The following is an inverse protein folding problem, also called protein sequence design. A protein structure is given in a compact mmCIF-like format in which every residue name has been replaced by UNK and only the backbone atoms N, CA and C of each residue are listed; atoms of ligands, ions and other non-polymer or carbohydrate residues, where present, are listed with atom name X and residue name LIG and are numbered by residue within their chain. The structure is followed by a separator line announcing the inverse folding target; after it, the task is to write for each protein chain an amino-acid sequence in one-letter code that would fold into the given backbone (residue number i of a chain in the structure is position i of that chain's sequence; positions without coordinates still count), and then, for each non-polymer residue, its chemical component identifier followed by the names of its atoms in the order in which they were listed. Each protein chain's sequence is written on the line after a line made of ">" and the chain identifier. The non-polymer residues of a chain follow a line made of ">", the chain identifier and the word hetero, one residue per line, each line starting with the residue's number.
data_IF_774770156312
#
_entry.id   IF_774770156312
#
_cell.length_a   1.000
_cell.length_b   1.000
_cell.length_c   1.000
_cell.angle_alpha   90.00
_cell.angle_beta   90.00
_cell.angle_gamma   90.00
#
_symmetry.space_group_name_H-M   'P 1'
#
loop_
_entity.id
_entity.type
_entity.pdbx_description
1 polymer ?
#
# COMPACT_ATOMS: atom_id res chain seq x y z
N UNK A 1 11.83 -11.95 18.97
CA UNK A 1 10.67 -11.47 19.28
C UNK A 1 11.38 -10.16 20.25
N UNK A 2 11.18 -9.10 19.69
CA UNK A 2 10.94 -8.12 20.55
C UNK A 2 9.69 -8.19 21.58
N UNK A 3 9.86 -7.87 23.08
CA UNK A 3 9.16 -8.32 23.69
C UNK A 3 8.36 -6.68 23.96
N UNK A 4 7.75 -6.14 23.01
CA UNK A 4 7.02 -4.45 22.98
C UNK A 4 5.79 -4.89 23.34
N UNK A 5 5.29 -4.04 24.06
CA UNK A 5 4.11 -4.45 24.22
C UNK A 5 3.23 -3.62 23.60
N UNK A 6 2.02 -4.20 22.82
CA UNK A 6 1.17 -3.88 21.71
C UNK A 6 0.40 -2.73 22.32
N UNK A 7 0.49 -1.92 21.00
CA UNK A 7 0.24 -0.45 20.65
C UNK A 7 -0.51 -0.44 19.81
N UNK A 8 -1.63 0.97 19.95
CA UNK A 8 -2.58 1.35 19.13
C UNK A 8 -1.69 2.45 18.22
N UNK A 9 -1.20 2.28 17.28
CA UNK A 9 -0.47 3.81 16.73
C UNK A 9 -1.90 4.49 16.13
N UNK A 10 -1.98 5.97 16.19
CA UNK A 10 -2.75 7.07 16.03
C UNK A 10 -1.87 7.54 14.86
N UNK A 11 -2.85 7.72 13.58
CA UNK A 11 -2.12 8.70 12.32
C UNK A 11 -3.04 9.63 12.01
N UNK A 12 -2.90 10.52 10.99
CA UNK A 12 -4.27 11.24 10.25
C UNK A 12 -3.86 11.45 9.32
N UNK A 13 -4.85 10.95 8.53
CA UNK A 13 -5.38 11.21 6.82
C UNK A 13 -5.98 12.31 6.29
N UNK A 14 -6.94 11.96 5.19
CA UNK A 14 -7.89 13.27 4.68
C UNK A 14 -9.09 13.28 5.01
N UNK A 15 -9.85 11.82 5.80
CA UNK A 15 -10.82 11.88 5.84
C UNK A 15 -10.72 11.81 7.89
N UNK A 16 -9.67 11.73 8.52
CA UNK A 16 -9.54 11.78 10.06
C UNK A 16 -8.77 11.19 10.52
N UNK A 17 -8.96 11.28 12.10
CA UNK A 17 -7.86 10.05 13.16
C UNK A 17 -7.96 8.75 12.08
N UNK A 18 -6.70 8.03 12.15
CA UNK A 18 -6.95 6.18 11.96
C UNK A 18 -6.12 5.78 13.04
N UNK A 19 -6.52 4.79 13.34
CA UNK A 19 -6.24 3.44 14.35
C UNK A 19 -5.29 2.58 13.61
N UNK A 20 -3.79 2.41 13.95
CA UNK A 20 -3.17 0.98 13.52
C UNK A 20 -2.49 0.53 14.23
N UNK A 21 -3.67 -1.51 14.34
CA UNK A 21 -2.95 -1.96 15.30
C UNK A 21 -2.63 -3.67 14.87
N UNK A 22 -1.69 -4.33 15.45
CA UNK A 22 -2.06 -5.54 14.77
C UNK A 22 -2.95 -6.38 16.25
N UNK A 23 -4.06 -7.34 15.77
CA UNK A 23 -4.88 -8.09 16.75
C UNK A 23 -4.11 -9.25 17.49
N UNK A 24 -3.19 -10.34 16.55
CA UNK A 24 -2.15 -10.68 17.07
C UNK A 24 -1.50 -10.90 18.42
N UNK A 25 -1.38 -9.43 18.60
CA UNK A 25 -0.08 -8.71 20.11
C UNK A 25 -1.50 -8.83 20.71
N UNK A 26 -2.72 -8.81 21.28
CA UNK A 26 -3.80 -9.10 22.02
C UNK A 26 -4.26 -9.77 22.44
N UNK A 27 -4.58 -9.73 23.66
CA UNK A 27 -5.92 -10.45 24.07
C UNK A 27 -7.15 -9.94 24.02
N UNK A 28 -8.49 -10.24 23.24
CA UNK A 28 -9.59 -9.65 23.20
C UNK A 28 -10.02 -8.86 24.36
N UNK A 29 -10.16 -8.56 25.78
CA UNK A 29 -9.95 -7.93 26.70
C UNK A 29 -9.35 -6.99 26.57
N UNK A 30 -7.92 -7.66 26.61
CA UNK A 30 -7.04 -6.03 26.40
C UNK A 30 -7.04 -5.02 25.19
N UNK A 31 -7.16 -5.79 24.19
CA UNK A 31 -7.55 -4.97 23.02
C UNK A 31 -9.38 -4.22 23.17
N UNK A 32 -9.93 -4.73 23.61
CA UNK A 32 -11.35 -4.12 23.99
C UNK A 32 -11.45 -2.84 24.98
N UNK A 33 -10.68 -3.32 25.85
CA UNK A 33 -10.12 -1.93 26.92
C UNK A 33 -9.16 -0.40 26.39
N UNK A 34 -8.26 -1.21 25.75
CA UNK A 34 -7.63 0.11 25.09
C UNK A 34 -8.26 0.80 24.05
N UNK A 35 -8.95 0.04 23.12
CA UNK A 35 -9.60 0.63 21.35
C UNK A 35 -11.25 1.45 22.58
N UNK A 36 -11.36 1.04 23.79
CA UNK A 36 -12.73 2.37 24.55
C UNK A 36 -11.75 3.78 25.26
N UNK A 37 -10.36 3.03 25.60
CA UNK A 37 -9.63 4.19 26.20
C UNK A 37 -9.80 5.46 25.04
N UNK A 38 -9.29 4.72 23.91
CA UNK A 38 -8.73 5.46 22.87
C UNK A 38 -10.00 6.48 22.19
N UNK A 39 -11.27 5.81 21.54
CA UNK A 39 -12.17 5.90 21.43
C UNK A 39 -13.11 7.06 22.09
N UNK A 40 -12.96 6.98 23.42
CA UNK A 40 -13.36 8.20 24.38
C UNK A 40 -12.87 9.41 24.52
N UNK A 41 -11.29 9.37 23.64
CA UNK A 41 -10.74 10.78 23.60
C UNK A 41 -10.63 11.19 22.13
N UNK A 42 -11.36 10.32 21.19
CA UNK A 42 -11.23 11.13 19.77
C UNK A 42 -12.38 11.77 19.70
N UNK A 43 -12.59 13.15 18.83
CA UNK A 43 -13.82 13.84 18.64
C UNK A 43 -14.21 13.96 17.72
N UNK A 44 -13.70 12.96 16.51
CA UNK A 44 -14.21 12.83 15.29
C UNK A 44 -14.35 10.97 14.85
N UNK A 45 -15.18 11.34 13.81
CA UNK A 45 -15.32 9.16 13.40
C UNK A 45 -13.75 9.10 13.04
N UNK A 46 -13.45 7.88 13.51
CA UNK A 46 -12.25 7.06 13.59
C UNK A 46 -12.00 6.31 12.56
N UNK A 47 -11.33 5.93 12.01
CA UNK A 47 -11.25 4.50 10.64
C UNK A 47 -9.85 3.65 11.48
N UNK A 48 -10.60 2.51 11.86
CA UNK A 48 -9.56 1.99 12.27
C UNK A 48 -8.99 0.39 11.35
N UNK A 49 -7.20 0.21 11.01
CA UNK A 49 -6.54 -0.95 10.29
C UNK A 49 -6.30 -1.66 11.35
N UNK A 50 -6.82 -2.90 11.07
CA UNK A 50 -6.55 -3.96 11.91
C UNK A 50 -5.65 -4.87 11.16
N UNK A 51 -4.26 -5.75 11.70
CA UNK A 51 -3.75 -6.37 11.07
C UNK A 51 -4.11 -8.26 12.00
N UNK A 52 -4.57 -9.11 10.70
CA UNK A 52 -4.97 -10.11 11.54
C UNK A 52 -6.09 -10.06 12.47
N UNK A 53 -7.16 -9.84 11.31
CA UNK A 53 -8.55 -9.91 11.93
C UNK A 53 -8.90 -11.17 12.46
N UNK A 54 -10.03 -11.31 12.62
CA UNK A 54 -10.56 -12.61 13.16
C UNK A 54 -12.41 -12.18 13.01
N UNK A 55 -13.22 -13.32 13.11
CA UNK A 55 -14.45 -13.53 13.17
C UNK A 55 -15.04 -13.00 14.75
N UNK A 56 -14.08 -13.27 15.70
CA UNK A 56 -14.41 -13.32 17.63
C UNK A 56 -13.84 -11.55 17.38
N UNK A 57 -13.17 -11.10 16.51
CA UNK A 57 -12.46 -9.56 16.66
C UNK A 57 -13.25 -8.77 15.99
N UNK A 58 -13.91 -8.95 14.95
CA UNK A 58 -14.81 -8.38 14.51
C UNK A 58 -16.20 -8.07 15.68
N UNK A 59 -16.56 -9.05 15.75
CA UNK A 59 -18.05 -9.41 16.76
C UNK A 59 -17.92 -8.02 17.82
N UNK A 60 -16.18 -8.09 17.86
CA UNK A 60 -15.55 -7.72 19.48
C UNK A 60 -15.86 -5.64 19.40
N UNK A 61 -15.45 -5.50 17.79
CA UNK A 61 -15.36 -4.36 17.21
C UNK A 61 -16.62 -3.33 17.03
N UNK A 62 -17.94 -4.50 16.66
CA UNK A 62 -19.16 -4.24 16.09
C UNK A 62 -20.08 -3.86 17.65
N UNK A 63 -19.28 -4.45 18.85
CA UNK A 63 -20.25 -3.76 19.99
C UNK A 63 -19.69 -2.22 20.60
N UNK A 64 -18.33 -2.03 19.93
CA UNK A 64 -17.61 -0.65 19.64
C UNK A 64 -18.25 0.14 18.58
N UNK A 65 -19.34 -0.39 18.22
CA UNK A 65 -19.96 0.53 16.65
C UNK A 65 -18.63 0.75 15.99
N UNK A 66 -17.84 -0.28 15.42
CA UNK A 66 -16.52 -0.26 14.23
C UNK A 66 -16.95 -1.43 13.56
N UNK A 67 -17.59 -1.31 12.43
CA UNK A 67 -17.97 -2.24 11.50
C UNK A 67 -17.27 -2.18 10.12
N UNK A 68 -16.94 -3.51 9.80
CA UNK A 68 -15.79 -4.20 8.86
C UNK A 68 -16.25 -3.04 7.82
N UNK A 69 -15.30 -2.84 6.64
CA UNK A 69 -15.75 -2.19 5.50
C UNK A 69 -15.25 -3.24 4.22
N UNK A 70 -13.40 -3.01 4.15
CA UNK A 70 -12.68 -3.79 3.19
C UNK A 70 -11.72 -4.50 3.60
N UNK A 71 -11.36 -5.70 3.06
CA UNK A 71 -9.81 -5.82 3.12
C UNK A 71 -8.52 -5.93 2.21
N UNK A 72 -7.75 -5.20 2.69
CA UNK A 72 -6.39 -5.46 2.12
C UNK A 72 -5.54 -6.16 2.57
N UNK A 73 -4.67 -6.66 1.41
CA UNK A 73 -4.08 -7.86 1.27
C UNK A 73 -2.57 -7.16 1.10
N UNK A 74 -1.70 -7.69 2.19
CA UNK A 74 -0.55 -7.60 2.35
C UNK A 74 0.60 -8.74 1.79
N UNK A 75 0.83 -8.81 0.79
CA UNK A 75 1.32 -9.84 -0.49
C UNK A 75 2.76 -9.56 -0.41
N UNK A 76 3.51 -10.70 0.33
CA UNK A 76 5.14 -10.76 -0.16
C UNK A 76 5.84 -11.48 -1.04
N UNK A 77 6.96 -11.56 -1.76
CA UNK A 77 7.61 -12.78 -1.73
C UNK A 77 9.69 -12.10 -1.13
N UNK A 78 10.11 -13.57 -1.50
CA UNK A 78 11.55 -13.14 -1.99
C UNK A 78 11.95 -12.77 -3.06
N UNK A 79 12.84 -11.90 -3.42
CA UNK A 79 13.76 -11.75 -4.80
C UNK A 79 14.50 -12.07 -4.65
N UNK A 80 15.43 -12.59 -5.66
CA UNK A 80 15.35 -12.30 -7.24
C UNK A 80 13.94 -13.28 -7.34
N UNK A 81 13.15 -13.04 -8.49
CA UNK A 81 12.11 -13.45 -9.12
C UNK A 81 12.59 -14.68 -10.05
N UNK A 82 12.47 -15.69 -9.98
CA UNK A 82 12.74 -16.50 -11.80
C UNK A 82 12.03 -15.39 -13.05
N UNK A 83 10.81 -15.34 -12.52
CA UNK A 83 10.13 -14.04 -13.87
C UNK A 83 10.74 -12.64 -13.55
N UNK A 84 11.03 -13.00 -15.18
CA UNK A 84 11.52 -11.47 -15.15
C UNK A 84 10.75 -10.97 -17.08
N UNK A 85 11.18 -9.15 -16.73
CA UNK A 85 10.73 -8.48 -17.90
C UNK A 85 11.69 -8.07 -18.75
N UNK A 86 11.66 -7.40 -19.50
CA UNK A 86 12.28 -6.50 -20.53
C UNK A 86 11.59 -5.55 -21.00
N UNK A 87 11.05 -4.76 -20.34
CA UNK A 87 10.41 -3.69 -20.39
C UNK A 87 11.37 -2.38 -20.07
N UNK A 88 11.78 -1.77 -21.17
CA UNK A 88 12.00 -0.42 -20.85
C UNK A 88 11.58 0.51 -20.21
N UNK A 89 11.92 0.84 -18.66
CA UNK A 89 11.62 1.84 -18.12
C UNK A 89 12.55 3.21 -17.96
N UNK A 90 12.51 4.54 -17.60
CA UNK A 90 13.30 5.33 -17.01
C UNK A 90 12.81 5.73 -15.71
N UNK A 91 13.71 6.22 -15.18
CA UNK A 91 13.88 7.04 -13.64
C UNK A 91 12.69 7.68 -14.01
N UNK A 92 12.41 8.53 -12.42
CA UNK A 92 11.35 9.67 -12.72
C UNK A 92 12.20 10.69 -12.87
N UNK A 93 11.61 12.04 -13.01
CA UNK A 93 12.13 13.20 -13.38
C UNK A 93 11.68 14.39 -12.77
N UNK A 94 12.42 14.81 -11.54
CA UNK A 94 11.88 15.67 -10.50
C UNK A 94 12.21 16.68 -10.92
N UNK A 95 10.93 17.29 -10.79
CA UNK A 95 10.59 18.64 -11.64
C UNK A 95 9.85 19.29 -13.04
N UNK A 96 10.02 17.62 -13.65
CA UNK A 96 9.06 17.43 -15.05
C UNK A 96 8.10 16.74 -15.05
N UNK A 97 8.02 15.14 -14.72
CA UNK A 97 7.22 14.52 -14.85
C UNK A 97 5.93 14.63 -13.55
N UNK A 98 6.04 15.58 -12.59
CA UNK A 98 4.70 15.68 -11.71
C UNK A 98 3.67 15.60 -12.27
N UNK A 99 3.58 16.91 -13.10
CA UNK A 99 2.34 16.88 -14.04
C UNK A 99 1.06 15.69 -15.07
N UNK A 100 2.28 15.38 -15.25
CA UNK A 100 2.03 14.10 -16.19
C UNK A 100 1.74 12.81 -15.38
N UNK A 101 2.71 12.88 -14.88
CA UNK A 101 2.29 11.75 -13.26
C UNK A 101 1.18 11.88 -12.56
N UNK A 102 0.60 12.74 -12.22
CA UNK A 102 -0.68 13.08 -11.47
C UNK A 102 -1.86 12.81 -12.46
N UNK A 103 -1.89 13.15 -13.67
CA UNK A 103 -2.81 12.98 -15.06
C UNK A 103 -3.30 11.39 -14.98
N UNK A 104 -1.72 10.45 -15.18
CA UNK A 104 -2.26 9.35 -15.26
C UNK A 104 -2.48 8.42 -14.39
N UNK A 105 -1.90 8.67 -12.70
CA UNK A 105 -2.78 8.31 -11.65
C UNK A 105 -3.74 8.72 -10.96
N UNK A 106 -4.25 9.58 -11.42
CA UNK A 106 -5.71 9.99 -10.97
C UNK A 106 -6.72 9.78 -12.18
N UNK A 107 -6.53 9.17 -13.18
CA UNK A 107 -6.98 8.61 -14.41
C UNK A 107 -7.62 7.41 -14.02
N UNK A 108 -5.97 6.93 -13.56
CA UNK A 108 -5.75 5.29 -13.05
C UNK A 108 -6.47 4.82 -12.13
N UNK A 109 -6.19 5.80 -11.12
CA UNK A 109 -7.36 5.60 -9.96
C UNK A 109 -8.79 6.53 -9.71
N UNK A 110 -9.01 7.05 -10.66
CA UNK A 110 -10.34 7.97 -10.59
C UNK A 110 -11.50 7.00 -9.38
N UNK A 111 -11.74 6.11 -9.40
CA UNK A 111 -12.26 5.50 -8.98
C UNK A 111 -12.21 5.14 -7.36
N UNK A 112 -10.88 5.05 -6.74
CA UNK A 112 -10.07 5.46 -5.43
C UNK A 112 -10.34 6.26 -4.85
N UNK A 113 -10.78 6.12 -3.59
CA UNK A 113 -10.59 7.13 -2.34
C UNK A 113 -9.25 7.64 -2.28
N UNK A 114 -8.26 6.92 -1.34
CA UNK A 114 -7.11 6.92 -1.19
C UNK A 114 -5.80 7.56 -2.19
N UNK A 115 -5.95 7.00 -3.53
CA UNK A 115 -5.30 7.07 -4.78
C UNK A 115 -5.49 8.27 -5.59
N UNK A 116 -6.93 8.78 -5.83
CA UNK A 116 -7.50 9.69 -6.43
C UNK A 116 -7.18 11.00 -5.88
N UNK A 117 -7.04 12.15 -7.16
CA UNK A 117 -6.85 13.72 -6.33
C UNK A 117 -5.42 14.03 -6.40
N UNK A 118 -3.97 13.38 -6.79
CA UNK A 118 -3.48 13.63 -6.81
C UNK A 118 -2.63 14.47 -7.37
N UNK A 119 -1.82 16.06 -6.28
CA UNK A 119 -1.45 17.05 -7.17
C UNK A 119 -0.14 17.28 -7.68
N UNK A 120 0.73 17.88 -8.37
CA UNK A 120 2.18 18.14 -8.35
C UNK A 120 2.38 18.51 -6.85
N UNK A 121 1.75 19.55 -6.08
CA UNK A 121 2.01 19.92 -4.67
C UNK A 121 1.89 18.91 -3.64
N UNK A 122 1.06 17.68 -3.54
CA UNK A 122 1.35 16.49 -2.83
C UNK A 122 2.40 15.40 -2.86
N UNK A 123 2.30 15.13 -4.68
CA UNK A 123 3.71 14.83 -5.17
C UNK A 123 5.06 14.74 -4.01
N UNK A 124 5.05 16.77 -4.80
CA UNK A 124 6.52 17.46 -3.46
C UNK A 124 6.31 17.08 -2.25
N UNK A 125 5.58 16.25 -1.64
CA UNK A 125 5.81 16.69 -0.06
C UNK A 125 5.71 14.57 -0.42
N UNK A 126 5.14 14.18 -0.80
CA UNK A 126 5.83 12.38 -0.97
C UNK A 126 7.12 12.79 -1.35
N UNK A 127 8.03 13.59 -1.79
CA UNK A 127 9.34 12.92 -2.42
C UNK A 127 10.56 14.60 -1.53
N UNK A 128 9.60 15.01 -0.37
CA UNK A 128 10.28 14.94 0.76
C UNK A 128 10.85 14.18 1.95
N UNK A 129 10.06 12.82 1.33
CA UNK A 129 9.86 11.89 2.49
C UNK A 129 11.35 11.38 2.56
N UNK A 130 12.24 10.86 3.39
CA UNK A 130 13.58 10.25 3.76
C UNK A 130 13.68 8.57 2.97
N UNK A 131 12.63 8.28 2.57
CA UNK A 131 12.47 6.99 1.40
C UNK A 131 12.50 6.82 -0.16
N UNK A 132 12.29 8.25 -0.25
CA UNK A 132 12.32 8.95 -1.68
C UNK A 132 13.07 8.84 -2.31
N UNK A 133 12.87 7.87 -3.64
CA UNK A 133 14.48 7.66 -4.65
C UNK A 133 13.27 7.70 -5.90
N UNK A 134 14.18 8.80 -6.96
CA UNK A 134 13.35 8.79 -7.91
C UNK A 134 13.87 7.67 -8.71
N UNK A 135 15.33 7.02 -8.39
CA UNK A 135 15.91 5.64 -9.95
C UNK A 135 14.48 4.28 -9.43
N UNK A 136 14.23 4.35 -7.94
CA UNK A 136 12.93 3.41 -8.01
C UNK A 136 11.55 4.03 -8.16
N UNK A 137 11.20 4.62 -8.73
CA UNK A 137 10.59 5.45 -9.62
C UNK A 137 10.10 5.08 -11.30
N UNK A 138 9.82 4.00 -11.39
CA UNK A 138 10.05 3.44 -12.77
C UNK A 138 8.88 3.96 -14.17
N UNK A 139 8.98 4.58 -14.75
CA UNK A 139 8.36 4.71 -15.84
C UNK A 139 8.44 4.31 -17.09
N UNK A 140 7.37 3.54 -17.46
CA UNK A 140 6.87 3.35 -18.63
C UNK A 140 5.90 4.31 -19.91
N UNK A 141 7.42 4.82 -20.67
CA UNK A 141 6.99 6.03 -21.62
C UNK A 141 6.22 5.04 -23.47
N UNK A 142 5.17 5.73 -23.71
CA UNK A 142 4.83 4.97 -24.95
C UNK A 142 4.45 6.12 -25.82
N UNK A 143 4.65 6.36 -26.94
CA UNK A 143 4.26 7.70 -27.86
C UNK A 143 4.64 9.16 -27.54
N UNK A 144 5.74 8.74 -26.34
CA UNK A 144 6.48 10.40 -25.86
C UNK A 144 5.31 11.28 -24.57
N UNK A 145 4.35 9.94 -24.57
CA UNK A 145 3.42 10.09 -22.98
C UNK A 145 3.85 8.97 -22.09
N UNK A 146 3.80 9.28 -20.39
CA UNK A 146 3.90 8.31 -19.39
C UNK A 146 2.28 7.90 -19.53
N UNK A 147 2.50 6.31 -20.06
CA UNK A 147 1.71 5.14 -20.00
C UNK A 147 1.47 4.19 -18.90
N UNK A 148 2.13 4.22 -18.17
CA UNK A 148 2.58 3.60 -16.69
C UNK A 148 3.57 3.95 -16.07
N UNK A 149 3.68 3.17 -14.60
CA UNK A 149 4.57 3.43 -14.04
C UNK A 149 4.68 2.57 -12.94
N UNK A 150 5.88 2.00 -12.11
CA UNK A 150 5.92 1.77 -10.90
C UNK A 150 6.85 2.10 -9.46
N UNK A 151 6.47 3.00 -8.90
CA UNK A 151 6.95 3.89 -7.44
C UNK A 151 7.02 2.44 -6.53
N UNK A 152 8.84 1.95 -6.21
CA UNK A 152 9.07 2.08 -5.20
C UNK A 152 9.25 2.68 -4.07
N UNK A 153 9.33 1.61 -2.76
CA UNK A 153 9.60 2.06 -1.34
C UNK A 153 10.44 1.52 -1.15
N UNK A 154 12.02 1.11 -0.22
CA UNK A 154 12.23 0.69 0.82
C UNK A 154 11.86 1.08 2.16
N UNK A 155 11.33 0.31 3.04
CA UNK A 155 11.49 0.15 4.33
C UNK A 155 12.71 -0.02 5.01
N UNK A 156 14.01 0.78 5.18
CA UNK A 156 14.72 0.66 5.76
C UNK A 156 15.20 0.16 7.67
N UNK A 157 14.00 0.57 8.13
CA UNK A 157 13.65 -0.09 9.40
C UNK A 157 13.46 -1.21 9.79
N UNK A 158 13.22 -1.87 9.09
CA UNK A 158 13.12 -3.61 9.13
C UNK A 158 14.20 -4.40 8.98
N UNK A 159 14.24 -5.41 9.43
CA UNK A 159 15.46 -6.07 9.78
C UNK A 159 15.37 -7.61 9.26
N UNK A 160 15.23 -8.15 8.02
CA UNK A 160 16.25 -6.95 6.69
C UNK A 160 15.09 -6.25 6.10
N UNK A 161 15.97 -5.46 5.29
CA UNK A 161 14.89 -4.08 4.63
C UNK A 161 14.32 -4.86 3.52
N UNK A 162 12.80 -4.40 3.50
CA UNK A 162 11.92 -4.91 2.60
C UNK A 162 11.69 -4.00 1.56
N UNK A 163 11.61 -4.58 0.14
CA UNK A 163 11.06 -3.03 -0.80
C UNK A 163 9.58 -3.42 -1.26
N UNK A 164 8.90 -2.17 -1.25
CA UNK A 164 7.76 -1.96 -1.37
C UNK A 164 7.06 -2.36 -2.69
N UNK A 165 6.48 -2.43 -3.99
CA UNK A 165 5.94 -1.58 -4.94
C UNK A 165 4.89 -0.87 -4.38
N UNK A 166 5.00 0.31 -4.14
CA UNK A 166 4.25 1.16 -3.43
C UNK A 166 3.21 2.02 -4.11
N UNK A 167 3.32 2.40 -5.40
CA UNK A 167 2.15 2.59 -6.43
C UNK A 167 2.30 1.64 -7.89
N UNK A 168 1.53 1.53 -8.35
CA UNK A 168 1.51 0.82 -9.41
C UNK A 168 0.10 0.67 -10.19
N UNK A 169 0.80 1.79 -11.71
CA UNK A 169 -0.37 2.03 -12.57
C UNK A 169 -0.22 2.40 -14.04
N UNK A 170 -1.55 1.79 -14.98
CA UNK A 170 -1.53 1.68 -16.26
C UNK A 170 -2.49 2.88 -16.67
N UNK A 171 -2.08 3.86 -17.35
CA UNK A 171 -3.67 5.06 -17.87
C UNK A 171 -4.22 3.86 -18.33
N UNK A 172 -5.68 4.36 -18.40
CA UNK A 172 -6.86 3.60 -18.96
C UNK A 172 -6.43 3.02 -20.70
N UNK A 173 -5.86 4.22 -21.80
CA UNK A 173 -5.41 4.35 -22.34
C UNK A 173 -4.55 2.80 -22.93
N UNK A 174 -3.61 2.28 -22.25
CA UNK A 174 -3.23 1.48 -22.34
C UNK A 174 -3.07 0.47 -21.82
N UNK A 175 -4.59 -0.12 -21.71
CA UNK A 175 -5.11 -1.47 -20.81
C UNK A 175 -5.08 -1.99 -21.35
N UNK A 176 -4.91 -3.69 -20.80
CA UNK A 176 -4.75 -5.37 -21.83
C UNK A 176 -3.72 -5.20 -22.35
N UNK A 177 -2.34 -4.66 -22.12
CA UNK A 177 -1.43 -4.43 -22.54
C UNK A 177 -0.29 -5.52 -21.87
N UNK A 178 -0.66 -6.03 -21.10
CA UNK A 178 0.54 -6.98 -19.78
C UNK A 178 1.07 -6.01 -18.92
N UNK A 179 0.91 -4.57 -18.90
CA UNK A 179 1.66 -3.80 -18.35
C UNK A 179 1.75 -3.86 -17.06
N UNK A 180 0.69 -4.17 -16.13
CA UNK A 180 0.72 -4.16 -14.72
C UNK A 180 1.81 -5.16 -14.35
N UNK A 181 1.64 -6.47 -15.04
CA UNK A 181 2.47 -7.54 -14.42
C UNK A 181 4.05 -7.02 -15.11
N UNK A 182 4.18 -6.63 -16.38
CA UNK A 182 5.83 -5.85 -16.72
C UNK A 182 6.25 -4.85 -15.76
N UNK A 183 5.40 -3.74 -15.24
CA UNK A 183 6.17 -2.91 -14.67
C UNK A 183 6.29 -3.42 -12.85
N UNK A 184 5.60 -4.56 -12.30
CA UNK A 184 5.72 -4.93 -11.13
C UNK A 184 6.49 -5.93 -11.30
N UNK A 185 7.36 -6.67 -11.95
CA UNK A 185 8.58 -7.32 -12.40
C UNK A 185 9.79 -6.00 -12.52
N UNK A 186 9.49 -5.24 -13.49
CA UNK A 186 10.82 -4.09 -13.28
C UNK A 186 10.95 -3.53 -12.08
N UNK A 187 9.66 -3.22 -10.97
CA UNK A 187 9.93 -2.54 -9.84
C UNK A 187 10.71 -3.64 -9.07
N UNK A 188 10.26 -4.91 -8.72
CA UNK A 188 11.09 -6.00 -8.43
C UNK A 188 12.46 -5.68 -9.03
N UNK A 189 13.06 -6.35 -10.18
CA UNK A 189 14.20 -6.02 -10.65
C UNK A 189 15.16 -4.96 -10.27
N UNK A 190 14.69 -3.47 -10.17
CA UNK A 190 15.05 -2.70 -9.60
C UNK A 190 15.78 -3.16 -8.17
N UNK A 191 14.50 -3.21 -7.50
CA UNK A 191 14.91 -3.31 -5.79
C UNK A 191 15.94 -4.61 -5.80
N UNK A 192 15.42 -5.62 -6.63
CA UNK A 192 17.07 -6.63 -6.46
C UNK A 192 18.20 -5.67 -7.10
N UNK A 193 18.00 -4.92 -7.89
CA UNK A 193 19.60 -4.39 -8.27
C UNK A 193 20.17 -3.37 -7.13
N UNK A 194 19.85 -2.90 -5.47
CA UNK A 194 19.53 -2.15 -4.98
C UNK A 194 20.25 -3.00 -3.46
N UNK A 195 19.87 -4.22 -3.74
CA UNK A 195 20.23 -5.47 -2.59
C UNK A 195 19.29 -5.43 -1.81
N UNK A 196 18.20 -5.33 -2.30
CA UNK A 196 16.59 -5.86 -1.39
C UNK A 196 16.51 -7.52 -1.84
N UNK A 197 15.87 -8.13 -0.84
CA UNK A 197 15.99 -10.00 -0.95
C UNK A 197 14.74 -10.13 -0.51
N UNK A 198 13.98 -9.35 0.13
CA UNK A 198 12.07 -9.76 0.40
C UNK A 198 11.38 -8.16 0.07
N UNK A 199 10.54 -8.47 -1.05
CA UNK A 199 9.53 -7.39 -1.44
C UNK A 199 8.11 -8.06 -1.31
N UNK A 200 7.38 -6.48 -0.89
CA UNK A 200 5.90 -6.83 -0.79
C UNK A 200 5.48 -5.47 -1.73
N UNK A 201 3.68 -5.67 -1.19
CA UNK A 201 2.88 -4.67 -1.57
C UNK A 201 1.61 -4.88 -0.98
N UNK A 202 0.72 -3.85 -1.49
CA UNK A 202 -0.67 -3.73 -0.22
C UNK A 202 -1.81 -3.99 -1.74
N UNK A 203 -2.65 -4.16 -1.44
CA UNK A 203 -3.76 -4.45 -2.90
C UNK A 203 -5.19 -4.99 -1.97
N UNK A 204 -5.82 -4.36 -2.06
CA UNK A 204 -7.85 -4.50 -1.60
C UNK A 204 -8.28 -6.01 -2.45
N UNK A 205 -8.24 -6.69 -1.25
CA UNK A 205 -8.89 -8.51 -1.43
C UNK A 205 -10.05 -8.04 -2.93
N UNK A 206 -10.31 -7.54 -2.67
CA UNK A 206 -11.67 -7.38 -4.08
C UNK A 206 -11.35 -7.24 -5.28
N UNK A 207 -9.96 -6.89 -5.30
CA UNK A 207 -9.02 -6.34 -6.80
C UNK A 207 -8.63 -7.96 -6.98
N UNK A 208 -9.61 -8.66 -7.37
CA UNK A 208 -9.21 -10.09 -7.96
C UNK A 208 -8.09 -10.29 -9.17
N UNK A 209 -7.93 -9.61 -9.95
CA UNK A 209 -7.37 -9.11 -11.39
C UNK A 209 -6.07 -9.13 -10.47
N UNK A 210 -6.13 -7.66 -9.94
CA UNK A 210 -4.49 -7.86 -9.42
C UNK A 210 -4.33 -9.07 -7.93
N UNK A 211 -4.88 -9.27 -7.38
CA UNK A 211 -4.20 -10.27 -6.45
C UNK A 211 -3.94 -11.71 -7.18
N UNK A 212 -4.61 -12.49 -8.30
CA UNK A 212 -4.62 -13.26 -8.83
C UNK A 212 -3.01 -13.12 -9.92
N UNK A 213 -3.01 -11.69 -10.50
CA UNK A 213 -1.92 -11.46 -11.46
C UNK A 213 -0.34 -11.79 -10.23
N UNK A 214 -0.54 -10.98 -8.41
CA UNK A 214 0.20 -11.08 -7.90
C UNK A 214 1.13 -12.61 -7.54
N UNK A 215 -0.27 -12.99 -7.59
CA UNK A 215 -0.05 -14.82 -7.25
C UNK A 215 0.40 -15.57 -8.02
N UNK A 216 0.15 -14.99 -9.30
CA UNK A 216 0.65 -15.72 -10.65
C UNK A 216 2.23 -15.41 -10.39
N UNK A 217 3.11 -14.31 -10.11
CA UNK A 217 4.06 -14.21 -10.12
C UNK A 217 4.50 -14.56 -8.54
N UNK A 218 4.28 -14.86 -7.85
CA UNK A 218 4.15 -15.78 -6.66
C UNK A 218 4.45 -15.27 -5.24
N UNK A 219 3.75 -14.30 -5.71
CA UNK A 219 3.60 -13.32 -3.88
C UNK A 219 2.57 -14.64 -3.18
N UNK A 220 2.50 -13.97 -1.64
CA UNK A 220 1.82 -14.93 -0.98
C UNK A 220 1.02 -13.68 -0.60
N UNK A 221 -0.10 -13.95 0.43
CA UNK A 221 -0.69 -13.10 1.12
C UNK A 221 -0.07 -13.71 2.62
N UNK A 222 0.48 -12.74 3.21
CA UNK A 222 1.49 -12.33 4.14
C UNK A 222 0.21 -12.26 5.64
N UNK A 223 -0.43 -10.66 5.15
CA UNK A 223 -0.76 -10.04 6.28
C UNK A 223 -2.43 -9.72 5.78
N UNK A 224 -3.63 -9.94 6.42
CA UNK A 224 -4.69 -9.18 5.91
C UNK A 224 -4.84 -7.70 7.02
N UNK A 225 -4.87 -7.04 6.12
CA UNK A 225 -5.36 -5.67 7.17
C UNK A 225 -7.18 -5.77 6.82
N UNK A 226 -7.90 -5.00 7.84
CA UNK A 226 -9.27 -5.05 7.99
C UNK A 226 -9.73 -3.45 8.40
N UNK A 227 -10.23 -2.65 7.31
CA UNK A 227 -10.69 -1.61 7.51
C UNK A 227 -11.92 -1.17 8.02
N UNK A 228 -11.84 -0.75 9.59
CA UNK A 228 -12.81 -0.55 10.30
C UNK A 228 -13.69 0.74 9.79
N UNK A 229 -14.56 1.38 10.27
CA UNK A 229 -15.52 2.52 10.39
C UNK A 229 -16.19 2.67 11.12
N UNK A 230 -16.04 3.82 12.04
CA UNK A 230 -16.98 4.11 13.16
C UNK A 230 -18.86 4.15 13.01
N UNK A 231 -19.33 3.68 13.12
CA UNK A 231 -20.72 3.91 12.93
C UNK A 231 -21.44 5.15 14.09
N UNK A 232 -21.95 6.03 13.10
CA UNK A 232 -22.67 7.46 13.98
C UNK A 232 -24.06 6.15 14.88
#
# INVERSE_FOLDING_TARGET
>A
MTDEAPTITITEDRDGEVLELDASLWTDDALSMALREVLAQTSSEVSVWLDHPSNDIDRLLERLKLVPQRDLFRMERSIPLEQRTDLVTRSFVVGKDEAEWCAVNNRAFSWHREQGGWTPDLLSERQQEPWFDPEGFRIYEQNNQIAAFCWTKIHSDENPPIGEVYVIAVDPDFHGLGLGRALTLAGYQHLETVGITRAMLYVDADNTPAVSLYRDIGLEVQVVRRLYQQQS
#
